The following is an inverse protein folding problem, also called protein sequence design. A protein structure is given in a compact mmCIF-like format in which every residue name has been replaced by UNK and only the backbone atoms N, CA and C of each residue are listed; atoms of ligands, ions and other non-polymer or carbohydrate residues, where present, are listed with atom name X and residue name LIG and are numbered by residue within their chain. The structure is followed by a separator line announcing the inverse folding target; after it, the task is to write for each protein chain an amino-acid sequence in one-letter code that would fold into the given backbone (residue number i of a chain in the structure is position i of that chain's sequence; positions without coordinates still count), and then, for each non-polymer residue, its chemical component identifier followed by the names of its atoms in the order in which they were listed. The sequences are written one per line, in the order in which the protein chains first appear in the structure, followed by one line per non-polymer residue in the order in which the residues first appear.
data_IF_266441992535
#
_entry.id   IF_266441992535
#
_cell.length_a   1.000
_cell.length_b   1.000
_cell.length_c   1.000
_cell.angle_alpha   90.00
_cell.angle_beta   90.00
_cell.angle_gamma   90.00
#
_symmetry.space_group_name_H-M   'P 1'
#
loop_
_entity.id
_entity.type
_entity.pdbx_description
1 polymer ?
#
# COMPACT_ATOMS: atom_id res chain seq x y z
N UNK A 1 -12.31 -38.13 -29.09
CA UNK A 1 -11.39 -37.42 -28.51
C UNK A 1 -12.52 -36.13 -27.47
N UNK A 2 -12.38 -36.03 -25.75
CA UNK A 2 -13.15 -35.05 -25.19
C UNK A 2 -11.87 -33.76 -24.92
N UNK A 3 -12.53 -32.48 -25.46
CA UNK A 3 -12.03 -31.34 -24.75
C UNK A 3 -12.02 -31.71 -23.38
N UNK A 4 -11.07 -31.34 -22.79
CA UNK A 4 -10.84 -30.72 -21.52
C UNK A 4 -10.79 -29.41 -21.68
N UNK A 5 -11.83 -28.79 -21.12
CA UNK A 5 -11.83 -27.46 -20.93
C UNK A 5 -11.82 -26.80 -19.96
N UNK A 6 -10.32 -26.43 -19.70
CA UNK A 6 -9.41 -26.01 -18.63
C UNK A 6 -10.18 -25.15 -17.99
N UNK A 7 -11.33 -25.22 -16.94
CA UNK A 7 -11.64 -24.07 -16.26
C UNK A 7 -10.47 -23.22 -15.32
N UNK A 8 -9.36 -22.02 -15.81
CA UNK A 8 -8.20 -21.44 -15.54
C UNK A 8 -8.78 -21.18 -13.86
N UNK A 9 -8.96 -21.62 -12.95
CA UNK A 9 -9.28 -21.27 -11.51
C UNK A 9 -8.63 -20.17 -11.47
N UNK A 10 -8.90 -18.49 -11.85
CA UNK A 10 -8.52 -17.71 -10.85
C UNK A 10 -8.19 -17.63 -9.59
N UNK A 11 -6.96 -17.55 -9.12
CA UNK A 11 -7.13 -17.77 -7.61
C UNK A 11 -7.78 -16.87 -6.88
N UNK A 12 -8.44 -16.49 -5.74
CA UNK A 12 -9.22 -15.77 -5.43
C UNK A 12 -8.65 -14.14 -5.12
N UNK A 13 -6.98 -13.97 -4.93
CA UNK A 13 -6.09 -12.93 -4.48
C UNK A 13 -6.31 -12.25 -6.33
N UNK A 14 -6.14 -13.40 -7.56
CA UNK A 14 -5.96 -12.52 -8.79
C UNK A 14 -7.30 -11.87 -9.02
N UNK A 15 -8.20 -12.77 -8.79
CA UNK A 15 -9.25 -11.72 -9.02
C UNK A 15 -9.96 -10.77 -8.14
N UNK A 16 -9.50 -10.79 -7.10
CA UNK A 16 -9.59 -9.16 -6.26
C UNK A 16 -8.59 -8.45 -6.93
N UNK A 17 -7.04 -9.05 -7.24
CA UNK A 17 -6.68 -7.89 -7.92
C UNK A 17 -6.79 -7.16 -9.16
N UNK A 18 -7.70 -7.86 -10.17
CA UNK A 18 -8.13 -7.53 -11.19
C UNK A 18 -9.79 -6.75 -10.95
N UNK A 19 -10.18 -6.64 -10.05
CA UNK A 19 -11.53 -6.03 -9.97
C UNK A 19 -11.57 -4.77 -10.44
N UNK A 20 -12.29 -4.47 -11.14
CA UNK A 20 -12.48 -3.09 -12.43
C UNK A 20 -13.08 -1.97 -11.31
N UNK A 21 -13.98 -1.96 -10.30
CA UNK A 21 -14.67 -1.22 -9.42
C UNK A 21 -14.13 -1.08 -8.34
N UNK A 22 -12.97 -0.41 -7.84
CA UNK A 22 -12.00 -0.94 -6.48
C UNK A 22 -13.14 -0.27 -5.33
N UNK A 23 -14.06 0.77 -4.94
CA UNK A 23 -14.91 0.92 -4.40
C UNK A 23 -14.88 -0.07 -3.27
N UNK A 24 -14.83 0.30 -1.67
CA UNK A 24 -15.70 0.13 -0.74
C UNK A 24 -14.75 -0.15 0.13
N UNK A 25 -14.83 -1.35 0.81
CA UNK A 25 -14.32 -1.65 2.49
C UNK A 25 -13.37 -2.64 2.23
N UNK A 26 -12.41 -2.50 2.63
CA UNK A 26 -10.64 -3.86 2.89
C UNK A 26 -10.20 -3.65 4.44
N UNK A 27 -10.62 -5.01 4.61
CA UNK A 27 -10.31 -5.20 5.94
C UNK A 27 -11.30 -4.18 7.49
N UNK A 28 -10.76 -4.15 7.81
CA UNK A 28 -11.56 -3.55 9.17
C UNK A 28 -12.11 -2.55 9.15
N UNK A 29 -13.43 -2.40 9.33
CA UNK A 29 -14.17 -0.94 9.79
C UNK A 29 -13.99 -0.12 10.17
N UNK A 30 -13.14 0.74 9.58
CA UNK A 30 -12.71 1.97 10.54
C UNK A 30 -13.42 2.55 11.33
N UNK A 31 -12.72 2.94 12.44
CA UNK A 31 -13.10 3.16 13.69
C UNK A 31 -12.94 4.94 14.02
N UNK A 32 -11.38 5.21 13.09
CA UNK A 32 -11.37 6.59 13.57
C UNK A 32 -12.08 7.58 13.31
N UNK A 33 -12.84 9.10 13.36
CA UNK A 33 -12.96 9.65 13.13
C UNK A 33 -12.70 11.29 11.85
N UNK A 34 -11.00 11.13 13.00
CA UNK A 34 -9.82 12.21 12.21
C UNK A 34 -8.60 11.56 12.15
N UNK A 35 -8.90 12.03 10.49
CA UNK A 35 -7.41 12.12 9.81
C UNK A 35 -6.34 13.09 10.41
N UNK A 36 -4.92 12.07 10.56
CA UNK A 36 -3.80 12.74 10.45
C UNK A 36 -3.18 12.86 9.50
N UNK A 37 -2.80 13.86 8.63
CA UNK A 37 -1.92 14.57 7.57
C UNK A 37 -0.50 13.66 7.17
N UNK A 38 -0.29 13.34 6.64
CA UNK A 38 1.14 12.02 6.17
C UNK A 38 2.13 13.26 6.28
N UNK A 39 2.28 14.77 6.30
CA UNK A 39 3.37 15.45 6.15
C UNK A 39 3.21 15.76 7.70
N UNK A 40 2.13 16.14 8.46
CA UNK A 40 2.50 16.10 10.06
C UNK A 40 2.91 15.14 10.64
N UNK A 41 2.48 13.49 10.35
CA UNK A 41 3.89 12.66 10.83
C UNK A 41 4.65 12.64 10.82
N UNK A 42 5.24 12.99 9.19
CA UNK A 42 6.65 13.04 9.05
C UNK A 42 7.78 14.04 9.16
N UNK A 43 6.96 15.19 10.02
CA UNK A 43 7.47 16.53 10.79
C UNK A 43 7.99 15.73 12.18
N UNK A 44 7.15 14.39 12.61
CA UNK A 44 7.70 13.94 14.33
C UNK A 44 6.90 12.49 14.22
N UNK A 45 7.99 12.06 13.16
CA UNK A 45 7.13 10.60 13.16
C UNK A 45 7.62 9.89 14.57
N UNK A 46 8.60 10.21 15.49
CA UNK A 46 8.76 9.59 16.62
C UNK A 46 7.38 9.17 17.56
N UNK A 47 6.63 10.41 17.36
CA UNK A 47 5.59 10.77 18.06
C UNK A 47 4.61 9.69 17.94
N UNK A 48 4.35 9.28 16.44
CA UNK A 48 3.42 8.28 15.94
C UNK A 48 3.81 6.99 15.90
N UNK A 49 5.06 6.50 16.08
CA UNK A 49 5.54 4.82 16.34
C UNK A 49 4.45 4.38 17.58
N UNK A 50 4.10 3.01 16.61
CA UNK A 50 3.46 2.32 17.39
C UNK A 50 1.85 2.99 17.56
N UNK A 51 1.51 3.92 16.90
CA UNK A 51 0.16 4.68 16.95
C UNK A 51 -0.64 3.91 16.36
N UNK A 52 -1.96 4.00 16.35
CA UNK A 52 -2.76 3.30 15.57
C UNK A 52 -3.28 5.01 15.14
N UNK A 53 -3.16 5.22 13.41
CA UNK A 53 -3.29 6.38 13.22
C UNK A 53 -4.19 6.06 12.35
N UNK A 54 -5.26 7.32 11.37
CA UNK A 54 -6.01 7.31 10.44
C UNK A 54 -5.24 8.33 9.26
N UNK A 55 -5.02 7.95 8.26
CA UNK A 55 -4.83 9.35 7.40
C UNK A 55 -5.43 8.68 5.67
N UNK A 56 -5.51 10.07 5.40
CA UNK A 56 -6.76 10.29 3.64
C UNK A 56 -5.49 10.58 2.84
N UNK A 57 -5.65 10.16 1.74
CA UNK A 57 -5.08 10.70 0.67
C UNK A 57 -5.60 9.99 -0.85
N UNK A 58 -4.37 10.32 -1.97
CA UNK A 58 -4.89 9.55 -3.26
C UNK A 58 -3.83 8.10 -3.75
N UNK A 59 -4.78 7.45 -3.82
CA UNK A 59 -3.63 6.28 -3.96
C UNK A 59 -2.67 6.21 -5.44
N UNK A 60 -1.63 6.32 -5.48
CA UNK A 60 -0.51 6.52 -6.93
C UNK A 60 -0.39 5.35 -6.74
N UNK A 61 0.16 4.16 -6.16
CA UNK A 61 0.77 3.09 -6.31
C UNK A 61 0.12 2.02 -5.72
N UNK A 62 -0.46 0.82 -6.48
CA UNK A 62 -0.80 -0.83 -5.95
C UNK A 62 0.33 -1.56 -6.41
N UNK A 63 0.40 -2.21 -5.01
CA UNK A 63 1.79 -4.05 -5.73
C UNK A 63 1.26 -4.45 -7.33
N UNK A 64 1.80 -4.35 -7.99
CA UNK A 64 1.11 -5.55 -9.21
C UNK A 64 1.25 -6.66 -9.02
N UNK A 65 1.89 -7.39 -8.10
CA UNK A 65 1.95 -9.10 -8.22
C UNK A 65 0.38 -9.43 -7.04
N UNK A 66 0.73 -8.57 -6.28
CA UNK A 66 -0.24 -9.25 -5.39
C UNK A 66 -1.17 -8.41 -4.40
N UNK A 67 -1.14 -6.86 -4.75
CA UNK A 67 -1.81 -6.39 -4.38
C UNK A 67 -1.74 -5.74 -2.68
N UNK A 68 -1.07 -6.14 -2.02
CA UNK A 68 -0.47 -6.50 -0.49
C UNK A 68 0.34 -5.11 -0.11
N UNK A 69 0.30 -4.05 -1.09
CA UNK A 69 0.62 -2.65 -0.28
C UNK A 69 0.34 -1.62 -1.45
N UNK A 70 -0.34 -0.69 -0.85
CA UNK A 70 -1.02 0.57 -1.82
C UNK A 70 0.41 1.71 -1.46
N UNK A 71 0.56 3.05 -2.20
CA UNK A 71 1.19 4.51 -1.58
C UNK A 71 0.07 5.10 -1.48
N UNK A 72 -0.22 5.94 -0.28
CA UNK A 72 -0.98 7.19 -0.78
C UNK A 72 -0.87 8.58 -0.72
N UNK A 73 -0.61 8.60 -1.39
CA UNK A 73 0.22 10.73 -1.54
C UNK A 73 -0.90 11.99 -0.70
N UNK A 74 -0.69 12.69 -0.01
CA UNK A 74 -1.13 13.75 1.14
C UNK A 74 -1.66 14.36 -0.18
N UNK A 75 -2.74 15.13 0.63
CA UNK A 75 -3.61 16.00 -0.31
C UNK A 75 -3.33 17.37 -0.34
N UNK A 76 -2.67 17.64 0.67
CA UNK A 76 -1.87 18.91 0.74
C UNK A 76 -0.49 18.88 0.47
N UNK A 77 0.49 17.84 0.56
CA UNK A 77 1.72 18.01 0.50
C UNK A 77 1.92 17.30 -0.63
N UNK A 78 3.70 17.22 -1.05
CA UNK A 78 3.86 16.10 -1.50
C UNK A 78 4.51 14.76 -1.17
N UNK A 79 4.11 14.56 0.13
CA UNK A 79 4.32 13.48 1.50
C UNK A 79 3.45 12.41 0.53
N UNK A 80 4.20 11.43 0.44
CA UNK A 80 3.30 10.10 0.48
C UNK A 80 3.55 8.87 1.54
N UNK A 81 2.77 7.86 1.55
CA UNK A 81 3.72 6.85 2.58
C UNK A 81 2.83 5.50 2.26
N UNK A 82 3.83 4.29 2.12
CA UNK A 82 3.29 3.49 2.25
C UNK A 82 2.47 2.69 3.04
N UNK A 83 1.35 1.96 2.08
CA UNK A 83 0.15 1.08 3.18
C UNK A 83 0.37 -0.28 3.62
N UNK A 84 1.17 -0.97 3.97
CA UNK A 84 1.45 -2.79 3.91
C UNK A 84 -0.02 -3.48 4.51
N UNK A 85 -0.17 -4.09 3.69
CA UNK A 85 -1.28 -5.03 4.76
C UNK A 85 -0.82 -6.66 4.44
N UNK A 86 -1.60 -7.51 5.61
CA UNK A 86 -1.39 -8.62 5.26
C UNK A 86 -2.07 -9.71 4.15
N UNK A 87 -0.55 -10.24 3.36
CA UNK A 87 -0.67 -10.93 2.31
C UNK A 87 -1.86 -11.70 2.17
N UNK A 88 -2.83 -11.66 1.28
CA UNK A 88 -3.79 -12.83 0.77
C UNK A 88 -5.15 -12.64 1.63
N UNK A 89 -4.67 -11.42 3.34
CA UNK A 89 -5.94 -11.42 4.12
C UNK A 89 -6.66 -10.05 3.44
N UNK A 90 -5.61 -9.01 2.62
CA UNK A 90 -6.40 -7.82 1.91
C UNK A 90 -5.67 -8.27 0.80
N UNK A 91 -6.35 -7.55 -0.57
CA UNK A 91 -6.09 -7.63 -1.46
C UNK A 91 -6.33 -6.34 -2.42
N UNK A 92 -5.61 -5.26 -2.55
CA UNK A 92 -6.23 -3.89 -3.36
C UNK A 92 -5.75 -3.93 -4.86
N UNK A 93 -7.08 -3.90 -5.19
CA UNK A 93 -7.36 -4.04 -6.92
C UNK A 93 -6.03 -3.26 -7.41
N UNK A 94 -5.75 -3.11 -8.86
CA UNK A 94 -4.94 -2.52 -9.60
C UNK A 94 -5.56 -1.22 -10.23
N UNK A 95 -7.03 -1.33 -10.35
CA UNK A 95 -8.02 -0.53 -10.36
C UNK A 95 -8.21 0.70 -9.31
N UNK A 96 -7.46 0.10 -8.61
CA UNK A 96 -7.45 1.94 -7.16
C UNK A 96 -6.43 3.02 -7.46
N UNK A 97 -5.97 2.76 -8.55
CA UNK A 97 -5.01 3.78 -8.50
C UNK A 97 -5.45 5.23 -8.79
N UNK A 98 -5.25 6.51 -8.23
CA UNK A 98 -6.71 7.55 -8.79
C UNK A 98 -7.30 7.46 -7.85
N UNK A 99 -8.03 6.48 -6.84
CA UNK A 99 -8.92 6.57 -6.04
C UNK A 99 -8.74 7.37 -4.80
N UNK A 100 -9.21 7.79 -4.25
CA UNK A 100 -9.47 8.41 -2.57
C UNK A 100 -9.28 6.90 -1.62
N UNK A 101 -8.57 7.21 -0.66
CA UNK A 101 -8.21 6.50 0.25
C UNK A 101 -8.50 6.74 1.98
N UNK A 102 -9.32 6.37 2.75
CA UNK A 102 -9.05 6.31 3.76
C UNK A 102 -8.73 4.75 4.67
N UNK A 103 -7.84 5.05 5.25
CA UNK A 103 -6.51 4.09 5.38
C UNK A 103 -6.40 4.16 7.15
N UNK A 104 -6.47 3.56 8.12
CA UNK A 104 -6.39 3.26 9.57
C UNK A 104 -5.71 1.95 9.53
N UNK A 105 -4.75 1.65 10.68
CA UNK A 105 -3.66 1.34 10.74
C UNK A 105 -2.43 1.99 12.05
N UNK A 106 -1.49 0.88 11.99
CA UNK A 106 -0.34 1.11 12.84
C UNK A 106 0.53 1.92 12.22
N UNK A 107 1.26 3.24 12.68
CA UNK A 107 2.35 3.89 11.86
C UNK A 107 3.52 2.99 12.76
N UNK A 108 4.42 2.44 11.39
CA UNK A 108 5.40 1.84 12.13
C UNK A 108 6.66 2.11 11.73
N UNK A 109 8.06 2.29 11.89
CA UNK A 109 9.28 2.42 11.54
C UNK A 109 10.03 1.15 11.08
N UNK A 110 10.93 0.82 9.79
CA UNK A 110 12.15 -0.24 9.64
C UNK A 110 13.02 0.24 9.67
N UNK A 111 13.97 0.06 9.98
CA UNK A 111 15.73 0.36 10.33
C UNK A 111 16.09 -1.18 9.08
N UNK A 112 16.85 -0.77 8.18
CA UNK A 112 17.32 -1.49 7.70
C UNK A 112 19.08 -1.91 7.71
N UNK A 113 20.05 -2.73 7.75
CA UNK A 113 21.41 -2.63 6.89
C UNK A 113 21.29 -2.19 5.62
N UNK A 114 22.45 -1.92 5.13
CA UNK A 114 22.87 -1.56 3.95
C UNK A 114 22.43 -2.68 3.15
N UNK A 115 22.99 -3.88 3.37
CA UNK A 115 22.21 -5.14 2.71
C UNK A 115 20.73 -5.26 2.79
N UNK A 116 20.29 -5.14 3.82
CA UNK A 116 18.41 -5.36 3.64
C UNK A 116 18.21 -4.32 2.86
N UNK A 117 18.71 -3.27 3.06
CA UNK A 117 17.89 -1.54 2.08
C UNK A 117 17.96 -2.05 0.63
N UNK A 118 19.33 -2.66 0.11
CA UNK A 118 19.23 -3.32 -0.79
C UNK A 118 18.66 -4.06 -1.70
N UNK A 119 18.54 -5.21 -1.06
CA UNK A 119 17.46 -6.36 -1.00
C UNK A 119 16.24 -5.77 -0.77
N UNK A 120 15.64 -5.01 -0.20
CA UNK A 120 14.63 -4.48 -0.44
C UNK A 120 14.44 -3.79 -1.68
N UNK A 121 15.08 -2.73 -1.88
CA UNK A 121 15.22 -1.89 -3.25
C UNK A 121 15.06 -3.11 -4.38
N UNK A 122 15.56 -3.91 -4.62
CA UNK A 122 15.55 -5.44 -5.59
C UNK A 122 14.35 -5.81 -5.90
N UNK A 123 14.05 -5.96 -4.73
CA UNK A 123 12.62 -6.65 -4.25
C UNK A 123 10.98 -5.55 -4.95
N UNK A 124 11.03 -4.25 -4.84
CA UNK A 124 9.96 -3.21 -5.22
C UNK A 124 10.03 -3.42 -6.48
N UNK A 125 11.93 -3.01 -7.40
CA UNK A 125 11.45 -3.11 -8.58
C UNK A 125 11.52 -4.32 -9.45
N UNK A 126 11.71 -5.44 -8.77
CA UNK A 126 10.95 -6.69 -9.17
C UNK A 126 9.35 -7.20 -9.15
N UNK A 127 8.84 -6.40 -8.12
CA UNK A 127 7.18 -6.54 -8.15
C UNK A 127 6.74 -5.46 -8.90
N UNK A 128 7.55 -4.14 -9.78
CA UNK A 128 7.44 -3.44 -10.55
C UNK A 128 7.58 -4.28 -12.22
N UNK A 129 8.36 -5.34 -12.45
CA UNK A 129 8.52 -6.44 -13.44
C UNK A 129 9.79 -5.73 -14.12
N UNK A 130 10.57 -4.96 -12.88
CA UNK A 130 11.86 -4.36 -13.46
C UNK A 130 13.18 -5.85 -13.15
N UNK A 131 13.66 -5.93 -13.94
CA UNK A 131 15.24 -6.78 -13.46
C UNK A 131 16.14 -6.09 -13.93
N UNK A 132 17.02 -5.63 -12.06
CA UNK A 132 17.75 -5.15 -11.74
C UNK A 132 19.41 -6.08 -10.84
N UNK A 133 20.03 -5.52 -11.32
CA UNK A 133 20.92 -5.95 -10.60
C UNK A 133 21.43 -5.46 -9.01
N UNK A 134 21.68 -6.20 -7.72
CA UNK A 134 21.55 -5.33 -6.63
C UNK A 134 23.09 -4.66 -6.99
N UNK A 135 23.72 -4.77 -7.52
CA UNK A 135 25.06 -4.07 -7.51
C UNK A 135 24.92 -2.85 -8.35
N UNK A 136 24.14 -2.91 -8.98
CA UNK A 136 23.59 -1.64 -9.86
C UNK A 136 22.62 -0.39 -8.86
N UNK A 137 22.22 -0.50 -7.80
CA UNK A 137 21.39 -0.30 -6.69
C UNK A 137 22.45 0.57 -5.50
N UNK A 138 22.34 1.90 -5.81
CA UNK A 138 23.09 2.45 -4.82
C UNK A 138 22.27 2.83 -3.38
N UNK A 139 22.84 2.82 -2.19
CA UNK A 139 22.14 3.26 -1.07
C UNK A 139 22.37 4.26 -0.63
N UNK A 140 22.03 5.00 -0.05
CA UNK A 140 22.15 6.32 1.04
C UNK A 140 21.04 6.32 2.64
N UNK A 141 21.40 7.04 2.94
CA UNK A 141 21.40 7.19 4.74
C UNK A 141 19.42 7.10 4.66
N UNK A 142 18.72 7.70 3.72
CA UNK A 142 17.46 7.74 3.29
C UNK A 142 16.67 6.54 3.23
N UNK A 143 17.69 5.31 2.56
CA UNK A 143 17.06 4.00 1.97
C UNK A 143 17.24 3.50 3.54
N UNK A 144 17.73 3.40 4.73
CA UNK A 144 18.01 2.48 5.74
C UNK A 144 16.89 2.81 6.72
N UNK A 145 16.16 3.51 6.53
CA UNK A 145 14.39 4.07 7.14
C UNK A 145 13.88 3.85 6.71
N UNK A 146 12.34 2.78 6.61
CA UNK A 146 11.23 2.99 6.10
C UNK A 146 10.00 3.22 6.89
N UNK A 147 9.52 4.40 6.60
CA UNK A 147 8.12 4.67 7.57
C UNK A 147 6.80 4.43 6.97
N UNK A 148 6.09 3.24 7.20
CA UNK A 148 4.63 2.50 6.63
C UNK A 148 3.64 2.79 7.83
N UNK A 149 2.17 2.64 7.27
CA UNK A 149 0.95 2.22 8.09
C UNK A 149 0.90 0.31 7.54
N UNK A 150 1.31 0.13 8.69
CA UNK A 150 0.56 -1.42 8.51
C UNK A 150 -1.00 -1.23 8.72
N UNK A 151 -1.82 -1.35 7.49
CA UNK A 151 -2.98 -1.38 7.44
C UNK A 151 -3.96 -2.47 7.91
N UNK A 152 -4.55 -2.10 8.71
CA UNK A 152 -5.75 -2.62 9.00
C UNK A 152 -7.22 -2.59 8.55
N UNK A 153 -7.69 -1.65 8.43
CA UNK A 153 -8.64 -1.22 7.36
C UNK A 153 -8.86 -0.37 6.40
N UNK A 154 -9.17 -0.11 5.12
CA UNK A 154 -9.03 0.80 4.20
C UNK A 154 -10.27 0.93 3.85
N UNK A 155 -10.63 2.27 3.35
CA UNK A 155 -12.09 2.41 2.29
C UNK A 155 -11.58 3.27 1.17
N UNK A 156 -12.39 2.97 -0.05
CA UNK A 156 -11.65 3.09 -1.62
C UNK A 156 -13.03 3.82 -1.94
N UNK A 157 -12.92 5.45 -2.35
CA UNK A 157 -14.14 5.90 -2.62
C UNK A 157 -13.59 6.75 -4.10
N UNK A 158 -14.75 7.25 -4.70
CA UNK A 158 -14.45 8.23 -5.50
C UNK A 158 -15.01 9.69 -5.10
N UNK A 159 -13.39 10.29 -5.16
CA UNK A 159 -13.20 11.87 -4.96
C UNK A 159 -14.94 12.92 -5.23
N UNK A 160 -15.53 13.29 -4.13
CA UNK A 160 -16.83 13.57 -3.96
C UNK A 160 -18.37 13.15 -3.65
N UNK A 161 -18.19 11.95 -3.63
CA UNK A 161 -18.99 10.69 -2.93
C UNK A 161 -18.60 10.59 -1.69
N UNK A 162 -18.78 11.37 -0.83
CA UNK A 162 -18.69 11.19 0.24
C UNK A 162 -20.54 10.43 0.89
N UNK A 163 -19.85 9.70 0.77
CA UNK A 163 -21.48 8.82 1.38
C UNK A 163 -21.82 8.70 2.88
N UNK A 164 -23.14 10.19 3.06
CA UNK A 164 -23.82 10.53 4.50
C UNK A 164 -24.27 9.63 5.21
#
# INVERSE_FOLDING_TARGET
MPIVSGCLFHSSETRMLNKKNPEGQYGEVISLEMSTSIDSIFSNPEKYIGSNIMIEGTISEVCPLRGCWIVVDDKESDSSIRVKVTDGVIVFPLSSIGYEARVEGIFSKLEFTVKEARSWKVHLEKEKGNIVSPDSITITDQDLVEYRVIGKGVKIYTYGCEAK
#
